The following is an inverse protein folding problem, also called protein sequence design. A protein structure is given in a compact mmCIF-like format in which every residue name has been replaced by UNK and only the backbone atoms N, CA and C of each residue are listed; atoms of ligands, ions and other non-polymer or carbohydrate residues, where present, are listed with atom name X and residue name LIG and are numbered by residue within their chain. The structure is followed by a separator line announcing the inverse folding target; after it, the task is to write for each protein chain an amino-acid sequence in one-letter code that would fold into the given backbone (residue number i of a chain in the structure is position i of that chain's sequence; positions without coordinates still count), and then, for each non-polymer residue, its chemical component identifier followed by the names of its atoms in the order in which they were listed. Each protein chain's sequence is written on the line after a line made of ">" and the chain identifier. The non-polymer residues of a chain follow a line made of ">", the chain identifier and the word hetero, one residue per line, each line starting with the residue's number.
data_IF_973288900838
#
_entry.id   IF_973288900838
#
_cell.length_a   1.000
_cell.length_b   1.000
_cell.length_c   1.000
_cell.angle_alpha   90.00
_cell.angle_beta   90.00
_cell.angle_gamma   90.00
#
_symmetry.space_group_name_H-M   'P 1'
#
loop_
_entity.id
_entity.type
_entity.pdbx_description
1 polymer ?
#
# COMPACT_ATOMS: atom_id res chain seq x y z
N UNK A 1 5.38 -4.11 -10.81
CA UNK A 1 5.25 -4.94 -9.34
C UNK A 1 6.19 -4.79 -8.71
N UNK A 2 7.09 -5.65 -9.18
CA UNK A 2 8.46 -6.30 -8.44
C UNK A 2 9.31 -4.65 -8.21
N UNK A 3 9.43 -4.29 -8.65
CA UNK A 3 9.80 -2.96 -8.97
C UNK A 3 9.93 -1.65 -7.87
N UNK A 4 8.35 -1.75 -7.18
CA UNK A 4 8.04 -1.09 -6.17
C UNK A 4 8.30 -1.14 -5.33
N UNK A 5 8.27 -2.90 -5.44
CA UNK A 5 8.26 -3.74 -3.76
C UNK A 5 10.27 -3.27 -3.25
N UNK A 6 10.79 -3.53 -4.67
CA UNK A 6 12.04 -3.55 -4.32
C UNK A 6 12.78 -1.94 -4.04
N UNK A 7 12.02 -1.17 -4.54
CA UNK A 7 12.22 0.63 -4.21
C UNK A 7 11.53 0.73 -3.20
N UNK A 8 10.73 0.34 -2.28
CA UNK A 8 10.25 0.76 -1.34
C UNK A 8 10.87 -0.46 -0.03
N UNK A 9 11.11 -1.22 -0.22
CA UNK A 9 11.96 -2.31 0.50
C UNK A 9 13.62 -1.87 0.95
N UNK A 10 14.12 -1.11 -0.20
CA UNK A 10 15.12 -0.67 -0.32
C UNK A 10 15.60 1.00 0.76
N UNK A 11 14.33 1.33 0.58
CA UNK A 11 14.83 2.77 0.73
C UNK A 11 13.92 2.98 2.17
N UNK A 12 12.63 2.20 2.45
CA UNK A 12 12.38 2.40 4.11
C UNK A 12 12.63 1.33 4.85
N UNK A 13 13.63 0.08 4.48
CA UNK A 13 14.09 -1.30 5.48
C UNK A 13 12.44 -2.06 5.50
N UNK A 14 11.78 -1.85 5.11
CA UNK A 14 10.38 -3.11 5.04
C UNK A 14 9.26 -2.03 4.18
N UNK A 15 8.22 -3.21 4.05
CA UNK A 15 7.12 -2.82 2.86
C UNK A 15 5.91 -2.29 3.56
N UNK A 16 5.64 -1.25 3.52
CA UNK A 16 4.80 -0.33 4.38
C UNK A 16 2.91 -1.55 4.00
N UNK A 17 2.47 -1.46 5.43
CA UNK A 17 1.10 -1.96 4.61
C UNK A 17 -0.39 -1.48 3.67
N UNK A 18 0.19 -0.35 3.23
CA UNK A 18 -0.26 0.58 1.96
C UNK A 18 0.83 0.84 0.90
N UNK A 19 0.22 0.41 0.14
CA UNK A 19 1.32 0.87 -1.18
C UNK A 19 0.34 1.59 -2.17
N UNK A 20 0.05 2.85 -2.66
CA UNK A 20 -1.02 3.56 -3.63
C UNK A 20 -0.25 4.01 -4.91
N UNK A 21 -1.40 4.63 -5.97
CA UNK A 21 -0.94 5.40 -7.61
C UNK A 21 -2.03 6.04 -7.29
N UNK A 22 -1.43 7.44 -7.86
CA UNK A 22 -2.78 8.16 -8.60
C UNK A 22 -3.18 7.72 -9.92
N UNK A 23 -3.23 6.39 -10.17
CA UNK A 23 -3.60 6.04 -11.63
C UNK A 23 -3.09 7.17 -12.96
N UNK A 24 -2.86 6.98 -14.16
CA UNK A 24 -2.69 7.85 -15.27
C UNK A 24 -3.39 7.62 -16.16
N UNK A 25 -3.24 8.18 -17.60
CA UNK A 25 -3.84 7.95 -18.78
C UNK A 25 -4.61 6.87 -18.29
N UNK A 26 -6.27 6.38 -19.05
CA UNK A 26 -6.18 5.33 -19.32
C UNK A 26 -5.87 3.99 -18.13
N UNK A 27 -5.72 4.51 -16.58
CA UNK A 27 -5.65 3.48 -15.91
C UNK A 27 -6.24 4.08 -14.43
N UNK A 28 -6.90 3.29 -13.51
CA UNK A 28 -7.60 4.11 -12.61
C UNK A 28 -6.61 4.43 -11.31
N UNK A 29 -6.67 5.06 -10.63
CA UNK A 29 -6.27 4.92 -9.57
C UNK A 29 -6.32 4.18 -8.32
N UNK A 30 -5.03 3.49 -7.72
CA UNK A 30 -5.26 1.71 -7.04
C UNK A 30 -4.52 1.98 -5.76
N UNK A 31 -5.46 1.68 -4.45
CA UNK A 31 -4.35 1.26 -3.29
C UNK A 31 -4.60 -0.08 -2.75
N UNK A 32 -3.15 -0.55 -2.40
CA UNK A 32 -2.65 -1.77 -2.37
C UNK A 32 -2.27 -2.07 -0.74
N UNK A 33 -3.01 -2.71 -0.24
CA UNK A 33 -2.38 -3.74 0.98
C UNK A 33 -1.31 -4.66 0.87
N UNK A 34 -0.44 -4.27 1.98
CA UNK A 34 0.43 -5.52 1.67
C UNK A 34 0.67 -6.01 2.86
N UNK A 35 -0.40 -6.95 4.15
CA UNK A 35 -0.26 -7.65 4.79
C UNK A 35 0.38 -8.98 5.09
N UNK A 36 0.19 -9.44 6.35
CA UNK A 36 0.65 -10.86 6.34
C UNK A 36 -1.05 -11.80 6.37
N UNK A 37 -2.36 -11.08 6.81
CA UNK A 37 -3.36 -11.39 7.04
C UNK A 37 -4.28 -10.41 7.08
N UNK A 38 -5.54 -10.86 7.00
CA UNK A 38 -6.87 -10.22 7.19
C UNK A 38 -6.79 -9.17 8.14
N UNK A 39 -6.75 -9.52 9.55
CA UNK A 39 -6.82 -8.54 10.46
C UNK A 39 -5.79 -7.16 10.82
N UNK A 40 -4.62 -7.32 10.47
CA UNK A 40 -3.52 -6.87 10.21
C UNK A 40 -4.03 -6.10 8.37
N UNK A 41 -4.78 -6.36 7.70
CA UNK A 41 -5.48 -5.47 6.59
C UNK A 41 -6.98 -4.60 7.11
N UNK A 42 -7.85 -5.12 8.46
CA UNK A 42 -9.01 -4.37 8.33
C UNK A 42 -7.99 -3.03 9.55
N UNK A 43 -7.19 -3.33 10.01
CA UNK A 43 -6.13 -2.66 11.05
C UNK A 43 -5.66 -1.32 10.47
N UNK A 44 -4.96 -1.77 9.43
CA UNK A 44 -4.16 -0.34 8.14
C UNK A 44 -5.74 -0.03 7.74
N UNK A 45 -6.82 -0.29 7.12
CA UNK A 45 -7.75 -0.08 6.82
C UNK A 45 -8.64 1.16 7.90
N UNK A 46 -8.83 0.74 8.99
CA UNK A 46 -9.21 1.80 10.05
C UNK A 46 -8.23 2.98 10.27
N UNK A 47 -7.10 2.44 10.63
CA UNK A 47 -5.99 3.60 10.28
C UNK A 47 -6.43 4.48 9.64
N UNK A 48 -6.39 3.87 8.30
CA UNK A 48 -6.36 5.14 6.98
C UNK A 48 -7.82 6.07 7.23
N UNK A 49 -9.16 5.03 7.68
CA UNK A 49 -10.09 6.03 7.65
C UNK A 49 -10.33 7.15 8.54
N UNK A 50 -9.35 6.80 9.76
CA UNK A 50 -9.41 7.58 11.05
C UNK A 50 -8.68 9.05 10.74
N UNK A 51 -7.31 8.86 9.89
CA UNK A 51 -6.78 10.30 9.35
C UNK A 51 -7.73 10.94 8.61
N UNK A 52 -8.82 10.72 7.70
CA UNK A 52 -9.60 11.27 7.64
C UNK A 52 -10.56 12.21 8.47
#
# INVERSE_FOLDING_TARGET
>A
MQWIIEYVSSEYGGIPNVIYDKGTKGKEAMIRFWTKNMEEMIEALDNLLKML
#
